data_IF_399092551179
#
_entry.id   IF_399092551179
#
_cell.length_a   1.000
_cell.length_b   1.000
_cell.length_c   1.000
_cell.angle_alpha   90.00
_cell.angle_beta   90.00
_cell.angle_gamma   90.00
#
_symmetry.space_group_name_H-M   'P 1'
#
loop_
_entity.id
_entity.type
_entity.pdbx_description
1 polymer ?
#
# COMPACT_ATOMS: atom_id res chain seq x y z
N UNK A 1 6.11 2.67 -16.35
CA UNK A 1 5.59 1.36 -15.86
C UNK A 1 5.02 0.66 -17.01
N UNK A 2 5.09 1.65 -18.43
CA UNK A 2 4.79 0.84 -19.82
C UNK A 2 5.16 -0.30 -20.06
N UNK A 3 6.47 -0.74 -20.10
CA UNK A 3 7.11 -1.85 -20.15
C UNK A 3 7.41 -3.04 -19.14
N UNK A 4 7.01 -2.54 -17.63
CA UNK A 4 7.05 -3.39 -16.82
C UNK A 4 6.22 -4.59 -16.66
N UNK A 5 6.43 -5.85 -15.99
CA UNK A 5 6.17 -6.79 -15.77
C UNK A 5 5.05 -6.71 -14.90
N UNK A 6 4.46 -5.79 -13.97
CA UNK A 6 3.51 -5.34 -13.77
C UNK A 6 2.19 -5.54 -14.81
N UNK A 7 2.42 -4.61 -16.00
CA UNK A 7 2.09 -3.95 -17.26
C UNK A 7 1.64 -4.53 -18.09
N UNK A 8 2.47 -5.88 -18.57
CA UNK A 8 2.15 -7.25 -19.19
C UNK A 8 1.44 -7.66 -18.37
N UNK A 9 1.29 -8.53 -16.73
CA UNK A 9 0.21 -9.25 -16.22
C UNK A 9 -1.10 -8.62 -16.09
N UNK A 10 -0.84 -7.43 -15.37
CA UNK A 10 -2.49 -6.79 -15.64
C UNK A 10 -2.94 -6.60 -16.91
N UNK A 11 -2.30 -6.64 -18.02
CA UNK A 11 -2.81 -6.29 -18.68
C UNK A 11 -3.88 -7.29 -19.22
N UNK A 12 -3.37 -8.34 -18.80
CA UNK A 12 -3.70 -9.97 -19.52
C UNK A 12 -5.19 -10.15 -17.99
N UNK A 13 -5.08 -9.42 -17.18
CA UNK A 13 -6.40 -9.86 -15.88
C UNK A 13 -7.19 -8.54 -16.03
N UNK A 14 -7.31 -7.47 -16.34
CA UNK A 14 -8.24 -6.42 -17.09
C UNK A 14 -9.02 -6.07 -18.00
N UNK A 15 -9.98 -6.16 -18.00
CA UNK A 15 -10.98 -5.75 -19.22
C UNK A 15 -9.85 -4.92 -19.97
N UNK A 16 -9.89 -5.17 -21.73
CA UNK A 16 -9.44 -4.46 -22.69
C UNK A 16 -10.12 -3.05 -22.84
N UNK A 17 -8.88 -2.15 -22.74
CA UNK A 17 -9.19 -0.84 -23.10
C UNK A 17 -8.88 -0.45 -21.66
N UNK A 18 -8.86 -1.10 -20.18
CA UNK A 18 -8.90 -0.35 -18.99
C UNK A 18 -7.67 0.53 -18.73
N UNK A 19 -6.61 0.09 -19.47
CA UNK A 19 -5.24 1.15 -19.36
C UNK A 19 -5.28 2.62 -19.80
N UNK A 20 -6.60 2.22 -21.25
CA UNK A 20 -7.04 3.64 -22.05
C UNK A 20 -7.87 4.40 -21.25
N UNK A 21 -8.68 3.51 -20.52
CA UNK A 21 -9.86 4.57 -19.27
C UNK A 21 -9.19 5.11 -17.75
N UNK A 22 -8.03 4.24 -17.67
CA UNK A 22 -7.63 5.14 -16.47
C UNK A 22 -6.91 6.30 -16.99
N UNK A 23 -6.26 6.44 -18.20
CA UNK A 23 -5.54 7.53 -18.99
C UNK A 23 -6.16 8.70 -18.95
N UNK A 24 -7.77 8.08 -19.52
CA UNK A 24 -8.93 9.52 -19.81
C UNK A 24 -9.12 9.75 -18.72
N UNK A 25 -9.50 9.56 -17.97
CA UNK A 25 -9.79 9.65 -16.07
C UNK A 25 -8.82 10.35 -15.61
N UNK A 26 -7.59 10.02 -15.59
CA UNK A 26 -6.36 10.89 -14.62
C UNK A 26 -6.57 11.79 -15.64
N UNK A 27 -6.40 12.31 -17.17
CA UNK A 27 -6.49 13.33 -18.08
C UNK A 27 -7.50 14.40 -17.80
N UNK A 28 -8.91 13.67 -17.27
CA UNK A 28 -10.24 14.55 -16.75
C UNK A 28 -9.65 14.89 -15.52
N UNK A 29 -9.28 14.65 -14.34
CA UNK A 29 -9.29 14.75 -13.01
C UNK A 29 -8.49 15.45 -12.77
N UNK A 30 -7.16 15.49 -13.48
CA UNK A 30 -6.08 16.70 -12.99
C UNK A 30 -6.11 17.73 -14.05
N UNK A 31 -6.70 17.77 -14.99
CA UNK A 31 -7.10 19.31 -15.63
C UNK A 31 -8.49 20.05 -14.71
N UNK A 32 -9.29 19.04 -13.64
CA UNK A 32 -10.73 19.83 -13.48
C UNK A 32 -10.09 20.11 -11.97
N UNK A 33 -9.13 20.30 -11.35
CA UNK A 33 -8.53 20.15 -10.00
C UNK A 33 -7.61 20.07 -9.12
N UNK A 34 -7.54 19.90 -8.32
CA UNK A 34 -6.61 20.01 -7.42
C UNK A 34 -6.64 18.04 -7.35
N UNK A 35 -5.70 17.27 -7.31
CA UNK A 35 -5.64 15.40 -7.17
C UNK A 35 -3.99 15.88 -6.46
N UNK A 36 -4.24 14.83 -6.12
CA UNK A 36 -3.51 14.35 -5.30
C UNK A 36 -3.43 12.54 -5.00
N UNK A 37 -2.33 11.85 -5.11
CA UNK A 37 -0.91 12.59 -5.28
C UNK A 37 -0.27 13.32 -6.80
N UNK A 38 0.63 14.07 -6.71
CA UNK A 38 1.06 14.15 -8.45
C UNK A 38 1.03 13.72 -9.30
N UNK A 39 0.68 14.04 -10.56
CA UNK A 39 0.68 12.98 -11.43
C UNK A 39 1.76 11.53 -11.81
N UNK A 40 2.27 12.22 -11.52
CA UNK A 40 3.74 11.35 -11.83
C UNK A 40 4.07 10.51 -10.91
N UNK A 41 3.34 10.35 -9.81
CA UNK A 41 3.36 9.49 -8.22
C UNK A 41 2.18 8.53 -7.97
N UNK A 42 1.03 8.89 -8.78
CA UNK A 42 0.17 7.63 -8.95
C UNK A 42 1.02 6.49 -9.14
N UNK A 43 1.37 6.04 -9.53
CA UNK A 43 1.52 4.46 -9.75
C UNK A 43 2.81 4.53 -9.08
N UNK A 44 3.58 5.34 -7.94
CA UNK A 44 4.78 5.28 -7.23
C UNK A 44 5.00 3.91 -6.52
N UNK A 45 4.08 3.07 -5.97
CA UNK A 45 4.27 1.95 -5.34
C UNK A 45 4.57 0.91 -6.70
N UNK A 46 3.82 0.55 -7.50
CA UNK A 46 4.42 -0.36 -8.55
C UNK A 46 5.60 -0.02 -9.40
N UNK A 47 6.12 1.11 -9.15
CA UNK A 47 7.30 2.12 -9.91
C UNK A 47 8.35 1.22 -9.11
N UNK A 48 8.31 1.66 -7.77
CA UNK A 48 9.36 1.53 -6.81
C UNK A 48 9.61 -0.24 -6.44
N UNK A 49 8.64 -0.86 -6.26
CA UNK A 49 8.39 -2.21 -6.38
C UNK A 49 8.54 -2.97 -7.38
N UNK A 50 8.98 -4.17 -7.68
CA UNK A 50 8.67 -4.85 -9.20
C UNK A 50 7.91 -5.97 -7.92
N UNK A 51 7.09 -6.48 -8.94
CA UNK A 51 6.59 -7.96 -8.76
C UNK A 51 7.26 -8.86 -7.91
N UNK A 52 8.03 -8.79 -8.59
CA UNK A 52 9.09 -9.83 -8.16
C UNK A 52 9.91 -10.37 -6.92
N UNK A 53 9.47 -8.38 -6.66
CA UNK A 53 10.63 -8.31 -5.21
C UNK A 53 9.76 -8.26 -4.09
N UNK A 54 8.10 -8.40 -4.44
CA UNK A 54 7.71 -8.34 -3.52
C UNK A 54 7.60 -9.53 -2.26
N UNK A 55 7.30 -8.83 -0.63
CA UNK A 55 7.82 -9.39 0.46
C UNK A 55 6.49 -9.08 1.64
N UNK A 56 6.45 -8.33 1.29
CA UNK A 56 5.22 -7.67 2.38
C UNK A 56 4.45 -6.63 1.28
N UNK A 57 3.07 -6.82 1.53
CA UNK A 57 2.20 -5.74 0.96
C UNK A 57 1.07 -4.97 1.85
N UNK A 58 1.21 -4.24 2.18
CA UNK A 58 0.50 -2.92 3.15
C UNK A 58 -0.53 -2.46 2.17
N UNK A 59 -2.19 -2.66 2.44
CA UNK A 59 -3.08 -2.27 1.76
C UNK A 59 -3.77 -0.78 2.65
N UNK A 60 -3.28 0.67 2.07
CA UNK A 60 -4.11 1.58 2.62
C UNK A 60 -5.36 1.40 1.84
N UNK A 61 -6.14 2.63 2.21
CA UNK A 61 -7.43 2.63 1.26
C UNK A 61 -7.54 3.85 0.32
N UNK A 62 -7.19 5.45 0.26
CA UNK A 62 -6.78 6.23 -0.50
C UNK A 62 -5.55 7.07 0.09
N UNK A 63 -5.19 7.84 -1.03
CA UNK A 63 -3.76 8.61 -0.57
C UNK A 63 -4.68 10.00 0.43
N UNK A 64 -3.94 10.42 0.92
CA UNK A 64 -3.63 11.60 2.21
C UNK A 64 -4.13 12.64 1.06
N UNK A 65 -5.45 13.52 1.77
CA UNK A 65 -6.17 14.59 0.88
C UNK A 65 -5.56 16.24 0.94
N UNK A 66 -4.80 15.76 1.67
CA UNK A 66 -4.17 17.86 2.27
C UNK A 66 -2.75 17.67 1.97
N UNK A 67 -2.13 19.45 0.95
CA UNK A 67 -0.99 19.17 0.50
C UNK A 67 0.19 18.72 0.80
N UNK A 68 0.90 18.23 -0.11
CA UNK A 68 2.18 17.65 0.44
C UNK A 68 2.54 16.36 0.89
N UNK A 69 1.24 16.24 1.24
CA UNK A 69 1.47 14.69 2.24
C UNK A 69 1.51 13.55 1.27
N UNK A 70 0.82 13.10 0.09
CA UNK A 70 0.71 11.91 -0.46
C UNK A 70 1.70 12.10 -1.45
N UNK A 71 2.34 10.71 -1.56
CA UNK A 71 3.66 10.19 -2.10
C UNK A 71 3.42 9.36 -3.32
N UNK A 72 1.96 8.89 -3.20
CA UNK A 72 1.54 7.57 -4.22
C UNK A 72 2.04 6.15 -3.46
N UNK A 73 2.45 5.83 -2.21
CA UNK A 73 3.15 5.12 -1.29
C UNK A 73 2.08 5.07 -0.02
N UNK A 74 0.62 4.05 -0.01
CA UNK A 74 0.26 4.19 1.60
C UNK A 74 1.12 4.42 2.54
N UNK A 75 0.33 5.18 3.31
CA UNK A 75 0.68 5.83 5.19
C UNK A 75 1.96 6.73 4.85
N UNK A 76 2.46 6.44 3.56
CA UNK A 76 3.63 7.64 3.53
C UNK A 76 3.63 8.98 3.26
N UNK A 77 4.52 9.78 4.29
CA UNK A 77 4.48 11.36 3.34
C UNK A 77 6.14 11.46 3.65
N UNK A 78 6.26 12.46 3.29
CA UNK A 78 7.61 13.37 3.41
C UNK A 78 8.09 14.03 4.40
N UNK A 79 9.48 13.80 4.94
CA UNK A 79 9.82 13.58 6.45
C UNK A 79 10.12 15.63 6.46
N UNK A 80 9.69 16.37 6.09
CA UNK A 80 9.18 18.16 6.23
C UNK A 80 7.71 18.10 6.45
N UNK A 81 7.09 16.88 6.18
CA UNK A 81 5.57 17.35 6.71
C UNK A 81 5.10 16.10 7.85
N UNK A 82 4.34 16.61 9.01
CA UNK A 82 4.14 15.86 10.36
C UNK A 82 3.45 14.59 9.89
N UNK A 83 3.85 13.67 10.34
CA UNK A 83 3.22 12.16 10.69
C UNK A 83 1.97 12.44 10.41
N UNK A 84 0.77 12.04 10.01
CA UNK A 84 -0.84 11.92 9.88
C UNK A 84 -0.77 11.21 11.47
N UNK A 85 -2.16 11.32 11.66
CA UNK A 85 -2.48 10.21 12.58
C UNK A 85 -2.66 8.78 12.93
N UNK A 86 -3.06 8.08 11.78
CA UNK A 86 -2.67 6.77 11.26
C UNK A 86 -1.08 5.99 11.23
N UNK A 87 -0.32 7.43 10.71
CA UNK A 87 1.38 6.82 10.51
C UNK A 87 1.69 7.19 11.82
N UNK A 88 1.58 8.25 12.27
CA UNK A 88 2.11 8.29 14.05
C UNK A 88 1.90 6.99 14.78
N UNK A 89 0.73 6.37 14.74
CA UNK A 89 0.33 5.24 15.56
C UNK A 89 1.21 4.03 14.61
N UNK A 90 1.36 3.76 13.98
CA UNK A 90 1.99 2.86 12.50
C UNK A 90 4.18 2.96 13.41
N UNK A 91 4.17 3.99 13.32
CA UNK A 91 5.33 3.90 13.91
C UNK A 91 5.45 4.09 15.78
N UNK A 92 4.55 4.53 16.28
CA UNK A 92 4.40 3.61 17.60
C UNK A 92 4.63 2.20 17.76
N UNK A 93 3.70 1.52 17.50
CA UNK A 93 3.81 0.21 16.94
C UNK A 93 4.67 -0.25 16.90
N UNK A 94 5.56 0.39 15.73
CA UNK A 94 6.82 -0.35 15.60
C UNK A 94 7.85 0.28 16.37
N UNK A 95 7.50 1.10 16.89
CA UNK A 95 8.78 1.40 18.31
C UNK A 95 8.77 0.11 19.04
N UNK A 96 7.28 0.07 19.84
CA UNK A 96 7.18 -0.96 20.45
C UNK A 96 7.44 -2.12 20.17
N UNK A 97 7.94 -2.70 18.75
CA UNK A 97 7.89 -4.25 18.22
C UNK A 97 8.99 -4.48 17.81
N UNK A 98 9.63 -3.51 17.15
CA UNK A 98 11.13 -3.68 16.97
C UNK A 98 12.24 -2.54 17.36
N UNK A 99 11.93 -1.18 17.48
CA UNK A 99 12.41 -0.10 17.21
C UNK A 99 12.36 1.38 16.49
N UNK A 100 12.77 2.33 17.69
CA UNK A 100 12.28 3.30 16.65
C UNK A 100 12.58 3.47 15.44
N UNK A 101 11.99 3.85 14.40
CA UNK A 101 12.31 4.72 12.74
C UNK A 101 12.03 6.37 13.00
N UNK A 102 13.20 7.26 12.71
CA UNK A 102 12.78 8.47 12.87
C UNK A 102 12.51 8.89 12.01
N UNK A 103 12.08 8.02 10.65
CA UNK A 103 11.36 9.04 9.33
C UNK A 103 10.03 8.50 9.15
N UNK A 104 9.15 9.50 8.45
CA UNK A 104 7.56 9.13 8.04
C UNK A 104 7.90 8.98 7.22
N UNK A 105 8.98 8.94 5.92
CA UNK A 105 9.07 8.42 4.78
C UNK A 105 9.11 6.77 4.69
N UNK A 106 8.57 6.75 3.89
CA UNK A 106 8.40 4.84 4.15
C UNK A 106 8.96 4.31 2.66
N UNK A 107 9.83 5.59 1.91
CA UNK A 107 10.33 4.68 0.87
C UNK A 107 11.04 3.81 0.82
N UNK A 108 11.95 3.95 2.03
CA UNK A 108 13.17 3.00 2.10
C UNK A 108 12.02 1.40 2.95
N UNK A 109 11.08 1.60 2.69
CA UNK A 109 10.15 -0.02 3.21
C UNK A 109 9.98 -0.91 1.49
N UNK A 110 9.79 0.36 0.78
CA UNK A 110 9.28 0.04 -0.63
C UNK A 110 10.38 -0.60 -1.60
N UNK A 111 11.70 0.01 -1.23
CA UNK A 111 12.90 -0.29 -2.18
C UNK A 111 13.56 -1.71 -1.46
N UNK A 112 12.74 -1.84 -0.45
CA UNK A 112 12.92 -3.46 -0.01
C UNK A 112 12.22 -4.76 -0.20
N UNK A 113 11.28 -4.45 -0.53
CA UNK A 113 10.28 -5.11 -1.27
C UNK A 113 8.58 -4.93 -0.56
N UNK A 114 8.35 -3.51 0.32
CA UNK A 114 7.25 -3.61 0.60
C UNK A 114 6.05 -2.77 0.27
N UNK A 115 5.25 -3.66 -0.85
CA UNK A 115 4.33 -2.64 -1.84
C UNK A 115 2.99 -2.40 -0.80
N UNK A 116 3.35 -0.84 -0.54
CA UNK A 116 2.30 0.16 -0.26
C UNK A 116 1.56 1.08 -0.97
N UNK A 117 0.84 0.11 -1.17
CA UNK A 117 -0.50 -0.03 -1.89
C UNK A 117 -1.60 0.73 -0.97
N UNK A 118 -2.21 1.71 -2.06
CA UNK A 118 -3.90 2.37 -1.59
C UNK A 118 -4.80 1.54 -2.98
N UNK A 119 -5.77 1.42 -1.69
CA UNK A 119 -7.15 0.72 -2.94
C UNK A 119 -7.70 1.93 -4.32
N UNK A 120 -6.98 2.78 -3.81
CA UNK A 120 -7.85 4.29 -4.29
C UNK A 120 -6.52 4.97 -4.55
N UNK A 121 -6.05 4.84 -5.91
CA UNK A 121 -4.49 5.22 -6.34
C UNK A 121 -4.60 7.01 -6.54
N UNK A 122 -5.86 7.78 -6.41
CA UNK A 122 -5.88 9.32 -6.34
C UNK A 122 -6.96 9.59 -5.74
N UNK A 123 -6.78 11.17 -5.09
CA UNK A 123 -8.24 11.37 -4.47
C UNK A 123 -7.61 13.21 -4.34
N UNK A 124 -9.25 13.86 -4.81
CA UNK A 124 -9.76 15.13 -4.92
C UNK A 124 -8.81 15.90 -3.30
N UNK A 125 -8.13 17.12 -3.46
CA UNK A 125 -7.62 17.63 -2.77
C UNK A 125 -9.12 18.09 -1.40
N UNK A 126 -9.09 17.65 -0.05
CA UNK A 126 -9.70 17.63 0.73
C UNK A 126 -11.17 16.41 0.92
N UNK A 127 -11.16 15.87 0.08
CA UNK A 127 -12.42 15.05 -0.06
C UNK A 127 -11.86 13.22 0.16
N UNK A 128 -11.91 12.82 1.09
CA UNK A 128 -11.53 11.62 1.42
C UNK A 128 -12.83 10.94 0.92
N UNK A 129 -12.16 9.34 0.41
CA UNK A 129 -12.96 8.84 -0.26
C UNK A 129 -13.07 9.44 -1.64
N UNK A 130 -13.20 10.51 -1.98
CA UNK A 130 -14.00 11.32 -3.54
C UNK A 130 -13.85 10.93 -4.95
N UNK A 131 -12.24 9.78 -4.95
CA UNK A 131 -12.42 8.76 -5.79
C UNK A 131 -13.00 6.92 -5.86
N UNK A 132 -13.58 7.04 -4.51
CA UNK A 132 -13.74 5.58 -4.15
C UNK A 132 -15.35 5.14 -5.39
N UNK A 133 -15.14 3.95 -5.81
CA UNK A 133 -16.10 3.31 -6.49
C UNK A 133 -16.08 3.58 -7.72
N UNK A 134 -14.78 4.68 -8.32
CA UNK A 134 -14.81 5.04 -9.99
C UNK A 134 -13.87 4.24 -10.71
N UNK A 135 -12.66 4.07 -10.43
CA UNK A 135 -12.00 3.11 -11.58
C UNK A 135 -10.84 2.11 -11.11
N UNK A 136 -10.27 2.53 -9.48
CA UNK A 136 -9.36 2.13 -9.36
C UNK A 136 -8.99 1.00 -8.48
N UNK A 137 -10.67 0.59 -7.71
CA UNK A 137 -10.66 -0.98 -7.21
C UNK A 137 -10.36 -2.13 -7.83
N UNK A 138 -10.76 -2.03 -8.95
CA UNK A 138 -11.06 -3.21 -10.00
C UNK A 138 -9.17 -3.05 -10.67
N UNK A 139 -8.88 -2.25 -10.73
CA UNK A 139 -7.18 -2.34 -10.87
C UNK A 139 -6.19 -2.85 -9.44
N UNK A 140 -6.31 -2.34 -8.31
CA UNK A 140 -5.69 -2.55 -7.34
C UNK A 140 -5.93 -4.06 -6.87
N UNK A 141 -7.53 -4.39 -6.96
CA UNK A 141 -7.45 -5.88 -6.89
C UNK A 141 -6.87 -6.60 -7.58
N UNK A 142 -6.26 -6.75 -9.23
CA UNK A 142 -6.06 -6.99 -10.10
C UNK A 142 -4.54 -7.20 -9.42
N UNK A 143 -3.85 -5.96 -8.98
CA UNK A 143 -2.34 -6.12 -8.53
C UNK A 143 -2.32 -7.15 -7.28
N UNK A 144 -3.40 -7.29 -6.44
CA UNK A 144 -3.61 -8.05 -5.02
C UNK A 144 -3.49 -9.27 -5.50
N UNK A 145 -4.23 -9.55 -6.13
CA UNK A 145 -4.26 -11.21 -6.88
C UNK A 145 -2.92 -11.76 -8.05
N UNK A 146 -2.36 -10.58 -8.57
CA UNK A 146 -1.29 -10.69 -9.50
C UNK A 146 -0.08 -11.41 -8.02
N UNK A 147 -0.12 -10.32 -7.18
CA UNK A 147 0.86 -11.25 -6.06
C UNK A 147 0.87 -12.43 -5.70
N UNK A 148 -0.78 -12.30 -5.46
CA UNK A 148 -1.08 -14.06 -4.72
C UNK A 148 -0.49 -15.14 -5.99
N UNK A 149 -1.06 -15.17 -7.23
CA UNK A 149 -0.88 -16.01 -8.50
C UNK A 149 0.66 -15.85 -8.38
N UNK A 150 1.44 -14.83 -8.74
CA UNK A 150 2.92 -15.23 -8.79
C UNK A 150 4.22 -15.17 -8.11
N UNK A 151 3.99 -14.62 -7.06
CA UNK A 151 4.75 -14.69 -5.66
C UNK A 151 4.51 -16.00 -5.49
N UNK A 152 5.56 -16.11 -4.07
CA UNK A 152 5.52 -17.30 -2.76
C UNK A 152 5.93 -16.62 -1.60
N UNK A 153 5.08 -16.74 -0.47
CA UNK A 153 5.75 -16.50 0.56
C UNK A 153 5.66 -15.21 0.67
N UNK A 154 4.40 -14.40 0.38
CA UNK A 154 4.60 -12.89 0.74
C UNK A 154 3.74 -12.32 1.86
N UNK A 155 4.22 -11.57 2.68
CA UNK A 155 3.27 -11.58 3.97
C UNK A 155 2.29 -10.01 3.08
N UNK A 156 0.97 -10.54 3.67
CA UNK A 156 -0.19 -9.46 3.37
C UNK A 156 -0.80 -9.14 4.87
N UNK A 157 -0.65 -7.40 4.99
CA UNK A 157 -0.52 -7.24 6.05
C UNK A 157 -2.23 -6.05 5.75
N UNK A 158 -3.20 -6.51 6.45
CA UNK A 158 -4.61 -6.03 6.18
C UNK A 158 -5.52 -5.45 7.71
N UNK A 159 -5.08 -4.02 7.63
CA UNK A 159 -5.76 -3.43 8.80
C UNK A 159 -6.79 -2.48 8.40
N UNK A 160 -7.93 -2.99 9.49
CA UNK A 160 -9.33 -2.42 9.55
C UNK A 160 -10.11 -3.20 8.60
N UNK A 161 -11.30 -3.08 8.45
CA UNK A 161 -12.28 -3.75 8.04
C UNK A 161 -12.19 -3.65 6.31
N UNK A 162 -11.89 -2.73 6.47
CA UNK A 162 -12.08 -2.54 4.32
C UNK A 162 -10.47 -3.22 4.00
N UNK A 163 -9.81 -3.39 4.64
CA UNK A 163 -8.29 -3.51 3.64
C UNK A 163 -8.89 -5.84 4.08
N UNK A 164 -9.25 -5.67 5.08
CA UNK A 164 -9.35 -6.85 5.22
C UNK A 164 -10.13 -7.64 4.54
N UNK A 165 -11.59 -7.16 3.69
CA UNK A 165 -12.28 -7.68 2.66
C UNK A 165 -11.67 -8.61 1.48
N UNK A 166 -10.33 -7.90 1.11
CA UNK A 166 -9.23 -7.97 0.29
C UNK A 166 -8.84 -9.35 0.38
N UNK A 167 -8.94 -10.48 1.97
CA UNK A 167 -8.24 -11.81 1.90
C UNK A 167 -9.20 -12.45 1.23
N UNK A 168 -10.09 -12.51 0.57
CA UNK A 168 -10.62 -13.09 -0.45
C UNK A 168 -9.88 -13.49 -1.56
N UNK A 169 -8.80 -11.97 -2.20
CA UNK A 169 -8.04 -12.45 -3.35
C UNK A 169 -7.05 -12.90 -3.15
N UNK A 170 -6.88 -13.70 -1.79
CA UNK A 170 -5.11 -14.16 -1.55
C UNK A 170 -5.44 -15.16 -1.04
N UNK A 171 -4.33 -16.24 -1.73
CA UNK A 171 -4.02 -17.72 -1.93
C UNK A 171 -3.45 -17.52 -0.30
N UNK A 172 -4.00 -17.90 0.63
CA UNK A 172 -3.70 -17.80 2.10
C UNK A 172 -3.06 -19.44 2.69
N UNK A 173 -2.87 -20.51 1.63
CA UNK A 173 -1.90 -21.53 1.75
C UNK A 173 -1.05 -21.42 0.89
N UNK A 174 -0.39 -20.64 0.63
CA UNK A 174 0.83 -19.61 -0.38
C UNK A 174 1.72 -18.49 0.29
N UNK A 175 0.58 -17.90 1.38
CA UNK A 175 1.12 -16.75 1.60
C UNK A 175 0.57 -16.34 3.62
N UNK A 176 1.43 -15.69 4.15
CA UNK A 176 1.07 -15.12 5.59
C UNK A 176 -0.08 -14.17 5.49
N UNK A 177 -1.03 -14.60 6.13
CA UNK A 177 -1.63 -12.84 6.27
C UNK A 177 -2.07 -12.21 7.68
N UNK A 178 -1.61 -11.20 8.31
CA UNK A 178 -1.76 -10.58 9.47
C UNK A 178 -2.70 -9.26 8.90
N UNK A 179 -4.13 -9.74 10.20
CA UNK A 179 -5.06 -9.11 10.27
C UNK A 179 -4.82 -8.74 12.05
N UNK A 180 -5.76 -7.32 11.32
CA UNK A 180 -6.01 -6.35 12.90
C UNK A 180 -6.68 -5.07 12.46
N UNK A 181 -7.45 -4.45 13.87
CA UNK A 181 -8.06 -3.09 13.73
C UNK A 181 -6.66 -2.01 12.66
N UNK A 182 -7.78 -1.10 12.26
CA UNK A 182 -6.77 -0.08 11.65
C UNK A 182 -6.14 0.67 12.35
N UNK A 183 -4.53 1.20 12.15
CA UNK A 183 -4.00 1.84 13.05
C UNK A 183 -4.92 3.45 12.85
N UNK A 184 -5.64 3.95 12.69
CA UNK A 184 -6.70 5.36 13.17
C UNK A 184 -6.47 5.39 14.56
N UNK A 185 -6.50 6.62 14.91
CA UNK A 185 -7.04 6.95 16.60
C UNK A 185 -8.58 6.28 17.43
N UNK A 186 -8.97 6.05 16.11
CA UNK A 186 -10.37 5.57 16.79
C UNK A 186 -11.08 4.02 16.37
N UNK A 187 -9.69 3.34 16.58
CA UNK A 187 -9.31 2.08 16.47
C UNK A 187 -8.34 1.09 17.00
N UNK A 188 -7.22 2.02 17.21
CA UNK A 188 -5.56 1.53 17.23
C UNK A 188 -5.85 0.53 18.69
N UNK A 189 -6.90 1.30 19.34
CA UNK A 189 -6.55 0.31 20.90
C UNK A 189 -7.64 -0.86 20.56
N UNK A 190 -8.28 -1.14 19.73
CA UNK A 190 -8.81 -2.51 19.20
C UNK A 190 -8.56 -3.57 19.15
N UNK A 191 -7.26 -3.56 19.49
CA UNK A 191 -5.84 -4.58 18.66
C UNK A 191 -4.96 -4.35 17.75
N UNK A 192 -4.58 -3.03 17.03
CA UNK A 192 -3.90 -2.29 16.24
C UNK A 192 -2.62 -2.93 17.22
N UNK A 193 -2.68 -1.79 18.23
CA UNK A 193 -1.23 -2.06 19.22
C UNK A 193 -1.35 -3.13 19.90
N UNK A 194 0.06 -3.65 19.52
CA UNK A 194 0.51 -5.32 20.69
C UNK A 194 0.02 -6.11 19.14
N UNK A 195 -0.46 -5.66 18.08
CA UNK A 195 -0.50 -6.83 16.86
C UNK A 195 0.97 -7.18 16.33
N UNK A 196 2.34 -6.52 16.48
CA UNK A 196 3.18 -6.91 16.15
C UNK A 196 3.44 -7.50 14.65
N UNK A 197 3.30 -6.88 14.06
CA UNK A 197 3.05 -6.89 12.56
C UNK A 197 4.40 -7.04 12.04
N UNK A 198 5.26 -6.04 12.76
CA UNK A 198 6.51 -6.14 11.74
C UNK A 198 7.84 -7.31 12.42
N UNK A 199 7.86 -7.82 13.50
CA UNK A 199 8.57 -8.70 13.74
C UNK A 199 7.90 -9.86 13.54
N UNK A 200 6.33 -10.24 13.34
CA UNK A 200 5.97 -11.23 12.50
C UNK A 200 5.55 -11.27 11.07
N UNK A 201 5.78 -10.58 10.39
CA UNK A 201 6.64 -10.55 8.89
C UNK A 201 7.81 -11.23 9.10
N UNK A 202 8.52 -10.91 9.46
CA UNK A 202 10.37 -10.56 9.10
C UNK A 202 10.34 -12.12 9.85
N UNK A 203 9.38 -12.50 10.58
CA UNK A 203 9.56 -14.16 11.28
C UNK A 203 9.10 -14.92 9.92
N UNK A 204 8.01 -14.99 9.61
CA UNK A 204 7.81 -15.41 8.20
C UNK A 204 8.52 -15.53 7.09
N UNK A 205 8.74 -14.55 6.92
CA UNK A 205 10.16 -14.18 5.65
C UNK A 205 11.43 -15.31 6.43
N UNK A 206 11.81 -14.91 7.33
CA UNK A 206 13.02 -15.94 7.61
C UNK A 206 12.79 -17.11 7.50
N UNK A 207 11.62 -18.03 7.96
CA UNK A 207 10.90 -19.15 7.94
C UNK A 207 10.66 -19.67 6.50
N UNK A 208 10.90 -18.71 5.80
CA UNK A 208 10.42 -19.41 4.56
C UNK A 208 11.84 -18.88 3.70
N UNK A 209 13.12 -18.70 4.19
CA UNK A 209 14.05 -18.46 3.25
C UNK A 209 14.21 -17.47 2.82
N UNK A 210 13.54 -15.79 3.18
CA UNK A 210 13.52 -14.68 2.60
C UNK A 210 14.03 -14.01 3.57
N UNK A 211 15.01 -13.12 2.81
CA UNK A 211 15.42 -12.12 3.70
C UNK A 211 14.30 -11.16 4.32
N UNK A 212 14.39 -10.79 5.49
CA UNK A 212 13.85 -9.74 6.47
C UNK A 212 13.94 -8.59 6.06
N UNK A 213 13.01 -7.53 6.33
CA UNK A 213 12.75 -6.73 6.54
C UNK A 213 13.39 -5.59 6.93
N UNK A 214 14.40 -4.36 6.71
CA UNK A 214 14.88 -3.51 8.08
C UNK A 214 13.62 -2.46 7.99
N UNK A 215 12.69 -3.11 8.61
CA UNK A 215 11.69 -1.66 9.24
C UNK A 215 12.75 -0.28 9.58
N UNK A 216 13.30 -0.51 9.83
CA UNK A 216 13.84 0.76 10.78
C UNK A 216 15.01 1.85 9.81
N UNK A 217 15.31 0.98 8.55
CA UNK A 217 16.01 1.91 7.43
C UNK A 217 15.00 3.57 7.44
N UNK A 218 16.05 4.27 7.57
CA UNK A 218 15.78 5.42 6.93
C UNK A 218 15.89 6.14 5.68
#
# INVERSE_FOLDING_TARGET
>A
MEHSRWHQLLKEQLPEGYFKQINQFLDQVYASGTIYPPREKVFQALKTTNLEEVKVVILGQDPYHGPGQAQGLSFSVPDDIPAPPSLQNILKELGEDIGVKPSHDLTPWAEQGVLLLNACLTVPAGQANGHAGLIWEEFTDAVIRLVSQEEAHVVFILWGAYARKKKSLIDASKHLIIESAHPSPLSAYRGFFGSRPFSRANAYLKEMGREPIDWLRS
#
